data_IF_178359833881
#
_entry.id   IF_178359833881
#
_cell.length_a   1.000
_cell.length_b   1.000
_cell.length_c   1.000
_cell.angle_alpha   90.00
_cell.angle_beta   90.00
_cell.angle_gamma   90.00
#
_symmetry.space_group_name_H-M   'P 1'
#
loop_
_entity.id
_entity.type
_entity.pdbx_description
1 polymer ?
#
# COMPACT_ATOMS: atom_id res chain seq x y z
N UNK A 1 10.03 -8.64 -1.29
CA UNK A 1 8.58 -9.19 -1.06
C UNK A 1 8.47 -10.87 -0.76
N UNK A 2 7.70 -11.57 0.21
CA UNK A 2 7.79 -12.98 0.52
C UNK A 2 6.02 -12.90 0.89
N UNK A 3 5.78 -14.15 0.99
CA UNK A 3 4.47 -15.07 1.11
C UNK A 3 4.25 -14.59 2.67
N UNK A 4 5.44 -14.44 3.76
CA UNK A 4 5.28 -14.04 5.26
C UNK A 4 4.92 -12.62 5.27
N UNK A 5 6.24 -12.01 4.64
CA UNK A 5 5.54 -10.10 4.93
C UNK A 5 4.08 -10.03 4.14
N UNK A 6 4.10 -10.65 3.05
CA UNK A 6 3.08 -10.65 2.35
C UNK A 6 1.39 -10.97 3.23
N UNK A 7 1.90 -12.10 3.99
CA UNK A 7 0.50 -12.63 5.00
C UNK A 7 0.52 -11.13 6.50
N UNK A 8 1.64 -10.40 6.65
CA UNK A 8 1.90 -10.09 7.47
C UNK A 8 1.00 -8.33 7.38
N UNK A 9 1.16 -7.96 6.01
CA UNK A 9 0.47 -6.53 5.67
C UNK A 9 -0.83 -6.74 5.36
N UNK A 10 -1.02 -8.29 4.28
CA UNK A 10 -3.15 -8.39 4.22
C UNK A 10 -3.32 -8.42 5.77
N UNK A 11 -2.68 -8.77 7.17
CA UNK A 11 -3.56 -9.09 8.00
C UNK A 11 -4.00 -7.87 8.54
N UNK A 12 -3.23 -6.55 8.29
CA UNK A 12 -2.79 -5.42 8.19
C UNK A 12 -4.04 -3.90 7.73
N UNK A 13 -4.53 -4.91 6.82
CA UNK A 13 -5.24 -4.58 6.36
C UNK A 13 -5.29 -4.34 4.58
N UNK A 14 -3.94 -4.66 4.46
CA UNK A 14 -3.42 -3.84 2.77
C UNK A 14 -4.40 -5.27 1.88
N UNK A 15 -4.92 -4.42 0.53
CA UNK A 15 -5.04 -4.62 -0.54
C UNK A 15 -4.07 -5.21 -1.45
N UNK A 16 -3.05 -4.02 -1.65
CA UNK A 16 -2.09 -4.24 -2.45
C UNK A 16 -1.02 -5.09 -2.42
N UNK A 17 -0.66 -5.30 -1.88
CA UNK A 17 0.63 -6.15 -1.07
C UNK A 17 0.86 -7.18 -1.44
N UNK A 18 -0.60 -8.24 -2.12
CA UNK A 18 0.32 -9.30 -2.38
C UNK A 18 0.48 -9.28 -4.81
N UNK A 19 0.62 -7.95 -4.98
CA UNK A 19 0.48 -7.58 -6.26
C UNK A 19 1.62 -6.32 -6.62
N UNK A 20 2.08 -5.85 -5.30
CA UNK A 20 3.27 -5.21 -5.41
C UNK A 20 4.67 -6.06 -6.11
N UNK A 21 4.67 -4.86 -7.20
CA UNK A 21 6.18 -5.65 -7.77
C UNK A 21 7.51 -4.46 -7.90
N UNK A 22 8.45 -4.56 -9.16
CA UNK A 22 9.71 -4.18 -8.89
C UNK A 22 9.31 -2.26 -9.20
N UNK A 23 9.57 -1.63 -7.74
CA UNK A 23 9.40 -0.36 -8.45
C UNK A 23 8.33 0.31 -8.36
N UNK A 24 7.26 -0.51 -8.05
CA UNK A 24 6.01 0.01 -7.83
C UNK A 24 5.85 1.03 -6.56
N UNK A 25 5.30 1.88 -6.50
CA UNK A 25 5.28 2.74 -5.41
C UNK A 25 4.10 2.10 -4.70
N UNK A 26 3.86 2.88 -3.11
CA UNK A 26 2.92 2.55 -2.39
C UNK A 26 2.85 2.44 -1.44
N UNK A 27 2.13 2.96 -0.89
CA UNK A 27 1.89 4.00 0.38
C UNK A 27 0.73 3.58 1.51
N UNK A 28 0.46 2.88 2.62
CA UNK A 28 0.12 2.50 3.14
C UNK A 28 -0.37 2.87 4.88
N UNK A 29 -1.31 3.09 5.09
CA UNK A 29 -1.50 3.10 6.87
C UNK A 29 -2.57 1.60 7.10
N UNK A 30 -2.20 0.91 8.17
CA UNK A 30 -3.30 -0.11 8.22
C UNK A 30 -3.16 -0.25 10.28
N UNK A 31 -4.31 -1.26 10.50
CA UNK A 31 -3.80 -1.46 11.73
C UNK A 31 -4.31 -3.02 12.22
N UNK A 32 -3.44 -3.22 13.45
CA UNK A 32 -3.66 -4.72 13.87
C UNK A 32 -4.89 -5.02 14.27
N UNK A 33 -5.45 -6.15 13.95
CA UNK A 33 -6.69 -6.01 13.98
C UNK A 33 -7.95 -5.46 13.23
N UNK A 34 -8.10 -4.87 12.56
CA UNK A 34 -8.64 -4.65 11.47
C UNK A 34 -9.69 -5.12 11.20
N UNK A 35 -10.66 -5.30 10.65
CA UNK A 35 -11.57 -6.47 10.19
C UNK A 35 -12.25 -5.48 9.03
N UNK A 36 -11.17 -5.90 7.68
CA UNK A 36 -11.40 -5.64 6.37
C UNK A 36 -10.11 -5.41 6.25
N UNK A 37 -10.23 -4.43 5.18
CA UNK A 37 -9.15 -3.56 3.64
C UNK A 37 -9.51 -2.34 4.32
N UNK A 38 -8.09 -1.18 5.14
CA UNK A 38 -7.76 -0.21 5.12
C UNK A 38 -8.28 0.82 4.42
N UNK A 39 -9.03 1.93 4.47
CA UNK A 39 -9.31 2.74 3.60
C UNK A 39 -8.22 3.73 3.21
N UNK A 40 -6.64 3.39 3.80
CA UNK A 40 -5.51 4.34 3.30
C UNK A 40 -4.87 3.94 2.63
N UNK A 41 -5.07 3.41 1.62
CA UNK A 41 -4.03 2.93 0.58
C UNK A 41 -4.04 3.13 -0.53
N UNK A 42 -2.58 3.46 -1.00
CA UNK A 42 -2.56 4.03 -2.99
C UNK A 42 -1.47 3.61 -3.30
N UNK A 43 -1.57 3.24 -4.51
CA UNK A 43 -0.50 2.37 -4.89
C UNK A 43 -0.46 3.03 -6.99
N UNK A 44 0.81 3.19 -7.68
CA UNK A 44 1.12 3.11 -8.53
C UNK A 44 2.12 2.29 -9.06
N UNK A 45 1.99 1.62 -9.92
CA UNK A 45 2.85 0.50 -10.73
C UNK A 45 3.49 0.90 -11.82
N UNK A 46 4.66 0.64 -11.47
CA UNK A 46 6.00 0.81 -12.74
C UNK A 46 5.46 -0.11 -13.67
N UNK A 47 5.37 1.22 -14.87
CA UNK A 47 5.06 0.60 -15.74
C UNK A 47 5.95 1.80 -16.75
N UNK A 48 6.51 1.39 -17.84
CA UNK A 48 7.24 2.43 -18.58
C UNK A 48 6.42 3.14 -19.76
N UNK A 49 5.64 3.12 -20.03
CA UNK A 49 4.67 3.55 -21.24
C UNK A 49 4.08 5.23 -20.10
N UNK A 50 3.85 5.29 -18.49
CA UNK A 50 3.25 5.75 -17.56
C UNK A 50 4.16 6.69 -16.44
N UNK A 51 5.44 5.64 -16.51
CA UNK A 51 6.29 6.38 -15.61
C UNK A 51 6.77 8.12 -16.10
N UNK A 52 6.16 8.60 -14.68
CA UNK A 52 7.16 9.99 -15.01
C UNK A 52 8.84 10.32 -14.58
N UNK A 53 9.22 9.09 -14.49
CA UNK A 53 10.93 9.35 -14.26
C UNK A 53 11.51 8.08 -14.55
N UNK A 54 12.62 8.12 -14.89
CA UNK A 54 12.84 7.24 -15.87
C UNK A 54 13.42 5.99 -14.87
N UNK A 55 11.88 4.84 -15.52
CA UNK A 55 12.37 4.10 -14.90
C UNK A 55 11.64 3.66 -13.56
N UNK A 56 10.70 5.03 -13.29
CA UNK A 56 10.13 4.97 -11.74
C UNK A 56 8.75 5.93 -12.17
N UNK A 57 7.86 5.62 -10.97
CA UNK A 57 6.40 6.03 -11.27
C UNK A 57 6.37 7.33 -10.67
N UNK A 58 5.61 8.34 -10.76
CA UNK A 58 5.43 9.54 -9.56
C UNK A 58 5.19 9.33 -8.41
N UNK A 59 5.75 10.33 -7.44
CA UNK A 59 5.45 10.22 -6.12
C UNK A 59 4.21 9.78 -5.75
N UNK A 60 4.03 9.11 -4.67
CA UNK A 60 2.46 8.62 -4.19
C UNK A 60 2.46 9.62 -2.57
N UNK A 61 1.39 10.64 -2.84
CA UNK A 61 0.96 11.11 -1.44
C UNK A 61 -0.31 10.72 -1.27
N UNK A 62 -0.87 10.23 0.32
CA UNK A 62 -1.55 10.46 0.58
C UNK A 62 -1.63 10.82 2.19
N UNK A 63 -3.25 11.56 2.47
CA UNK A 63 -3.11 12.34 3.52
C UNK A 63 -4.58 11.91 3.95
N UNK A 64 -4.83 11.77 5.87
CA UNK A 64 -6.35 12.05 6.35
C UNK A 64 -5.94 11.93 7.79
N UNK A 65 -7.55 11.17 8.24
CA UNK A 65 -7.24 11.27 9.61
C UNK A 65 -7.41 9.92 9.69
N UNK A 66 -6.59 9.52 10.79
CA UNK A 66 -6.62 7.92 11.37
C UNK A 66 -7.74 7.93 12.98
N UNK A 67 -8.65 7.23 12.86
CA UNK A 67 -9.79 6.81 13.63
C UNK A 67 -9.02 6.73 14.95
N UNK A 68 -9.03 7.16 16.33
CA UNK A 68 -8.42 7.01 17.26
C UNK A 68 -9.24 5.30 18.08
N UNK A 69 -8.66 4.88 17.90
CA UNK A 69 -8.94 3.27 18.28
C UNK A 69 -9.76 3.60 19.80
N UNK A 70 -11.70 3.09 20.07
CA UNK A 70 -12.19 3.96 20.95
C UNK A 70 -11.94 2.06 21.66
N UNK A 71 -11.69 1.87 23.13
CA UNK A 71 -11.77 0.44 24.06
C UNK A 71 -12.84 0.13 24.13
#
# INVERSE_FOLDING_TARGET
>A
MNNKVQALFSALGSRYVNQLGFRDNWVFLGAKGLKGKSPFEEYIKNDQKTNKYDGWPELLEMEGCAPRKQD
#
